data_IF_023543376242
#
_entry.id   IF_023543376242
#
_cell.length_a   1.000
_cell.length_b   1.000
_cell.length_c   1.000
_cell.angle_alpha   90.00
_cell.angle_beta   90.00
_cell.angle_gamma   90.00
#
_symmetry.space_group_name_H-M   'P 1'
#
loop_
_entity.id
_entity.type
_entity.pdbx_description
1 polymer ?
#
# COMPACT_ATOMS: atom_id res chain seq x y z
N UNK A 1 10.00 -9.74 -2.65
CA UNK A 1 10.58 -8.51 -3.19
C UNK A 1 10.67 -7.95 -1.94
N UNK A 2 9.53 -7.09 -1.91
CA UNK A 2 9.72 -5.86 -0.70
C UNK A 2 10.01 -6.85 0.54
N UNK A 3 9.80 -8.12 0.96
CA UNK A 3 10.32 -8.23 1.90
C UNK A 3 11.79 -8.24 2.46
N UNK A 4 12.31 -8.88 1.38
CA UNK A 4 13.94 -9.03 0.89
C UNK A 4 14.55 -7.65 1.11
N UNK A 5 13.71 -6.39 0.13
CA UNK A 5 14.49 -5.28 0.44
C UNK A 5 14.88 -4.85 1.55
N UNK A 6 13.56 -4.86 2.59
CA UNK A 6 13.22 -4.47 3.70
C UNK A 6 14.03 -4.76 4.78
N UNK A 7 14.20 -6.09 4.21
CA UNK A 7 15.25 -6.94 5.26
C UNK A 7 16.62 -6.48 5.44
N UNK A 8 17.00 -6.10 3.85
CA UNK A 8 18.45 -5.62 3.85
C UNK A 8 18.15 -4.47 4.17
N UNK A 9 17.60 -3.32 4.33
CA UNK A 9 17.28 -2.18 4.86
C UNK A 9 17.91 -2.46 6.05
N UNK A 10 16.84 -3.35 7.16
CA UNK A 10 16.68 -3.03 8.41
C UNK A 10 18.10 -3.71 8.72
N UNK A 11 18.60 -4.85 8.21
CA UNK A 11 19.62 -5.29 8.68
C UNK A 11 21.69 -4.77 8.68
N UNK A 12 21.44 -4.35 7.28
CA UNK A 12 22.82 -3.45 6.44
C UNK A 12 21.96 -2.67 5.61
N UNK A 13 21.53 -1.15 6.30
CA UNK A 13 21.40 0.03 5.39
C UNK A 13 22.23 0.65 4.95
N UNK A 14 23.23 0.11 5.29
CA UNK A 14 24.81 0.87 4.40
C UNK A 14 25.25 0.21 3.40
N UNK A 15 24.81 -0.83 2.91
CA UNK A 15 24.95 -1.85 1.97
C UNK A 15 24.48 -1.21 0.66
N UNK A 16 24.62 -0.82 -0.80
CA UNK A 16 23.65 -0.30 -1.90
C UNK A 16 22.91 -1.74 -1.92
N UNK A 17 21.57 -1.14 -2.44
CA UNK A 17 20.83 -2.30 -2.74
C UNK A 17 21.02 -3.01 -4.56
N UNK A 18 21.38 -4.13 -4.52
CA UNK A 18 21.76 -4.71 -5.41
C UNK A 18 21.31 -6.36 -5.43
N UNK A 19 22.05 -6.49 -6.56
CA UNK A 19 21.54 -8.36 -6.61
C UNK A 19 22.43 -9.06 -6.00
N UNK A 20 23.77 -8.50 -5.49
CA UNK A 20 24.57 -9.13 -4.34
C UNK A 20 24.40 -8.78 -3.37
N UNK A 21 23.56 -7.91 -2.86
CA UNK A 21 23.36 -7.41 -1.67
C UNK A 21 21.34 -8.86 -1.16
N UNK A 22 20.99 -8.97 -2.16
CA UNK A 22 19.83 -10.05 -2.09
C UNK A 22 20.18 -10.98 -1.99
N UNK A 23 21.65 -11.79 -2.46
CA UNK A 23 21.86 -12.86 -2.70
C UNK A 23 21.97 -13.78 -1.51
N UNK A 24 22.05 -13.48 -0.32
CA UNK A 24 21.85 -13.99 0.76
C UNK A 24 20.24 -14.62 1.10
N UNK A 25 19.50 -14.31 0.68
CA UNK A 25 17.79 -14.09 1.30
C UNK A 25 17.50 -15.58 -0.18
N UNK A 26 17.16 -16.47 0.60
CA UNK A 26 16.37 -17.93 -0.23
C UNK A 26 14.76 -17.65 0.41
N UNK A 27 14.02 -17.29 -0.67
CA UNK A 27 12.48 -17.89 -1.20
C UNK A 27 12.58 -19.01 -1.46
N UNK A 28 11.02 -19.70 -0.27
CA UNK A 28 10.62 -20.40 -0.79
C UNK A 28 9.25 -20.56 -0.40
N UNK A 29 8.09 -20.91 -1.33
CA UNK A 29 6.96 -21.03 -0.90
C UNK A 29 6.22 -22.45 -1.99
N UNK A 30 5.49 -23.26 -0.82
CA UNK A 30 4.58 -24.59 -1.66
C UNK A 30 4.01 -24.26 -2.77
N UNK A 31 4.17 -25.31 -3.63
CA UNK A 31 3.27 -24.72 -5.01
C UNK A 31 1.77 -25.01 -4.59
N UNK A 32 0.74 -24.26 -4.87
CA UNK A 32 -0.56 -24.04 -5.05
C UNK A 32 -0.95 -23.68 -3.77
N UNK A 33 0.08 -22.55 -2.99
CA UNK A 33 0.05 -21.43 -1.75
C UNK A 33 -0.28 -20.09 -2.73
N UNK A 34 -1.29 -19.45 -1.40
CA UNK A 34 -1.64 -17.89 -2.12
C UNK A 34 -0.19 -17.57 -2.09
N UNK A 35 1.02 -17.69 -2.02
CA UNK A 35 2.20 -17.05 -2.51
C UNK A 35 2.92 -17.97 -3.46
N UNK A 36 2.14 -18.76 -4.07
CA UNK A 36 3.48 -19.61 -4.96
C UNK A 36 1.42 -20.35 -5.90
N UNK A 37 0.36 -19.12 -6.40
CA UNK A 37 -0.33 -19.74 -7.13
C UNK A 37 -0.28 -20.14 -8.58
N UNK A 38 -1.03 -21.67 -8.60
CA UNK A 38 -0.53 -22.35 -9.88
C UNK A 38 -1.49 -22.04 -10.84
N UNK A 39 -1.18 -21.65 -12.51
CA UNK A 39 -2.18 -20.72 -13.27
C UNK A 39 -3.01 -22.03 -13.28
N UNK A 40 -4.54 -21.71 -13.70
CA UNK A 40 -4.65 -20.23 -14.14
C UNK A 40 -5.38 -19.95 -12.51
N UNK A 41 -5.14 -18.99 -12.13
CA UNK A 41 -5.24 -18.16 -10.86
C UNK A 41 -5.13 -16.63 -11.27
N UNK A 42 -6.50 -15.98 -10.19
CA UNK A 42 -6.81 -14.78 -9.97
C UNK A 42 -5.43 -13.67 -9.54
N UNK A 43 -4.72 -13.19 -9.86
CA UNK A 43 -3.48 -12.61 -9.16
C UNK A 43 -3.20 -11.31 -9.78
N UNK A 44 -4.62 -10.73 -9.88
CA UNK A 44 -4.64 -8.96 -10.40
C UNK A 44 -3.97 -8.44 -9.16
N UNK A 45 -4.27 -8.70 -8.03
CA UNK A 45 -4.30 -7.68 -6.68
C UNK A 45 -3.38 -8.23 -6.03
N UNK A 46 -2.43 -9.46 -6.22
CA UNK A 46 -1.40 -9.72 -5.77
C UNK A 46 -0.24 -9.14 -4.95
N UNK A 47 -0.28 -7.88 -5.34
CA UNK A 47 0.46 -6.90 -4.36
C UNK A 47 0.21 -6.45 -2.89
N UNK A 48 -1.30 -6.55 -3.08
CA UNK A 48 -1.80 -6.51 -1.65
C UNK A 48 -1.82 -7.46 -0.23
N UNK A 49 -1.10 -8.67 -1.22
CA UNK A 49 -0.48 -9.84 -0.04
C UNK A 49 1.19 -9.61 0.01
N UNK A 50 1.46 -9.21 -1.37
CA UNK A 50 2.65 -9.09 -1.19
C UNK A 50 3.34 -7.46 -0.11
N UNK A 51 2.26 -6.73 0.21
CA UNK A 51 2.32 -5.82 1.52
C UNK A 51 2.27 -6.05 2.55
N UNK A 52 1.56 -7.21 3.05
CA UNK A 52 1.89 -7.56 4.44
C UNK A 52 2.86 -8.52 4.71
N UNK A 53 3.50 -8.93 4.05
CA UNK A 53 4.64 -10.21 4.12
C UNK A 53 5.62 -9.54 4.47
N UNK A 54 6.04 -8.22 4.32
CA UNK A 54 7.10 -7.60 5.29
C UNK A 54 7.03 -7.48 6.66
N UNK A 55 5.95 -6.67 7.08
CA UNK A 55 5.33 -6.98 8.44
C UNK A 55 5.46 -7.96 9.15
N UNK A 56 4.41 -9.20 8.89
CA UNK A 56 4.53 -10.37 9.29
C UNK A 56 6.30 -11.31 9.58
N UNK A 57 7.31 -10.82 8.62
CA UNK A 57 8.62 -12.11 8.42
C UNK A 57 9.55 -10.11 9.57
N UNK A 58 9.03 -9.12 9.50
CA UNK A 58 9.80 -8.34 10.32
C UNK A 58 9.08 -8.52 11.96
N UNK A 59 7.70 -9.11 12.33
CA UNK A 59 7.57 -9.28 13.68
C UNK A 59 8.03 -10.63 13.80
N UNK A 60 8.44 -11.72 12.88
CA UNK A 60 9.66 -12.61 13.89
C UNK A 60 10.52 -12.13 13.49
N UNK A 61 11.56 -11.05 13.06
CA UNK A 61 12.53 -10.62 12.85
C UNK A 61 12.60 -9.76 14.42
N UNK A 62 11.92 -9.19 14.70
CA UNK A 62 11.57 -8.12 15.63
C UNK A 62 12.32 -9.15 17.09
N UNK A 63 12.01 -10.18 17.10
CA UNK A 63 11.76 -10.88 18.84
C UNK A 63 13.96 -11.29 19.15
N UNK A 64 14.30 -11.24 17.40
CA UNK A 64 15.90 -10.94 17.52
C UNK A 64 16.46 -9.98 17.36
N UNK A 65 16.29 -8.85 16.97
CA UNK A 65 16.72 -7.85 16.75
C UNK A 65 15.74 -6.33 16.84
N UNK A 66 14.98 -6.40 18.08
CA UNK A 66 13.74 -5.54 18.18
C UNK A 66 14.36 -3.89 18.15
N UNK A 67 15.92 -3.49 18.43
CA UNK A 67 15.91 -1.81 17.99
C UNK A 67 16.24 -1.46 16.54
N UNK A 68 16.17 -2.42 15.89
CA UNK A 68 16.21 -2.25 14.47
C UNK A 68 14.71 -2.31 13.82
N UNK A 69 13.75 -3.20 13.97
CA UNK A 69 12.59 -3.44 13.40
C UNK A 69 11.59 -2.70 13.74
N UNK A 70 11.28 -2.16 12.73
CA UNK A 70 9.69 -0.92 12.74
C UNK A 70 8.88 -1.69 13.10
N UNK A 71 7.71 -0.94 14.09
CA UNK A 71 6.71 -1.77 14.14
C UNK A 71 5.52 -2.03 12.61
N UNK A 72 4.56 -2.83 13.02
CA UNK A 72 3.73 -2.58 12.05
C UNK A 72 3.16 -1.69 11.59
N UNK A 73 3.01 -1.61 10.10
CA UNK A 73 2.33 -0.42 9.62
C UNK A 73 0.83 -0.60 9.49
N UNK A 74 -0.16 0.15 8.51
CA UNK A 74 -1.32 -0.44 8.05
C UNK A 74 -1.45 -1.54 7.39
N UNK A 75 -0.11 -2.20 7.26
CA UNK A 75 -0.47 -3.78 6.69
C UNK A 75 -1.01 -3.52 5.17
N UNK A 76 -1.82 -2.40 4.46
CA UNK A 76 -2.71 -2.66 3.44
C UNK A 76 -2.23 -1.51 2.32
N UNK A 77 -2.87 -2.06 1.56
CA UNK A 77 -2.93 -0.91 -0.07
C UNK A 77 -4.56 -0.91 0.35
N UNK A 78 -5.26 0.31 0.18
CA UNK A 78 -6.35 -0.01 -0.71
C UNK A 78 -6.28 0.51 -2.36
N UNK A 79 -7.08 -0.19 -3.03
CA UNK A 79 -7.14 -0.04 -4.27
C UNK A 79 -8.76 0.19 -4.62
N UNK A 80 -9.18 1.17 -4.17
CA UNK A 80 -10.64 1.44 -4.92
C UNK A 80 -10.94 1.75 -6.38
N UNK A 81 -11.82 0.63 -6.83
CA UNK A 81 -11.77 0.74 -8.38
C UNK A 81 -13.10 1.80 -9.00
N UNK A 82 -13.04 2.55 -9.51
CA UNK A 82 -14.48 3.30 -10.05
C UNK A 82 -14.52 3.20 -11.39
N UNK A 83 -15.14 2.50 -11.79
CA UNK A 83 -15.76 2.23 -13.44
C UNK A 83 -17.37 3.04 -13.43
N UNK A 84 -17.92 3.23 -14.52
CA UNK A 84 -18.82 4.36 -15.13
C UNK A 84 -18.58 4.84 -16.63
N UNK A 85 -19.34 5.39 -16.50
CA UNK A 85 -19.70 6.21 -18.31
C UNK A 85 -19.91 7.58 -18.27
N UNK A 86 -19.16 8.33 -18.72
CA UNK A 86 -19.24 9.49 -18.89
C UNK A 86 -20.35 10.43 -19.54
N UNK A 87 -21.39 9.54 -19.94
CA UNK A 87 -22.39 10.35 -20.15
C UNK A 87 -23.45 9.63 -20.41
N UNK A 88 -24.26 9.03 -19.88
CA UNK A 88 -25.60 8.19 -20.32
C UNK A 88 -26.61 8.54 -21.21
N UNK A 89 -26.48 8.64 -22.27
CA UNK A 89 -27.29 8.51 -23.11
C UNK A 89 -26.94 9.76 -24.28
N UNK A 90 -26.21 10.08 -24.18
CA UNK A 90 -25.10 10.95 -25.11
C UNK A 90 -24.83 10.36 -26.38
N UNK A 91 -24.33 10.30 -27.39
CA UNK A 91 -23.79 9.58 -28.49
C UNK A 91 -22.36 9.59 -29.15
N UNK A 92 -21.70 9.61 -27.49
CA UNK A 92 -20.30 10.01 -27.15
C UNK A 92 -20.12 9.48 -25.78
N UNK A 93 -20.59 8.25 -25.32
CA UNK A 93 -20.59 7.81 -23.70
C UNK A 93 -19.05 7.56 -23.83
N UNK A 94 -18.22 8.09 -23.02
CA UNK A 94 -16.78 6.68 -22.69
C UNK A 94 -17.19 6.18 -21.65
N UNK A 95 -16.43 4.78 -21.42
CA UNK A 95 -16.38 4.20 -20.78
C UNK A 95 -15.09 4.87 -19.74
N UNK A 96 -15.09 4.63 -18.47
CA UNK A 96 -13.84 5.39 -17.79
C UNK A 96 -13.32 3.96 -16.49
N UNK A 97 -12.71 3.78 -16.50
CA UNK A 97 -12.30 2.75 -15.27
C UNK A 97 -10.74 3.49 -14.90
N UNK A 98 -10.72 3.67 -13.49
CA UNK A 98 -9.67 3.93 -12.75
C UNK A 98 -9.63 3.40 -11.19
N UNK A 99 -8.39 3.20 -10.93
CA UNK A 99 -8.19 2.51 -9.40
C UNK A 99 -7.61 3.94 -8.87
N UNK A 100 -7.56 4.45 -7.68
CA UNK A 100 -6.84 5.20 -6.54
C UNK A 100 -6.51 4.40 -5.92
N UNK A 101 -5.15 4.22 -5.74
CA UNK A 101 -4.32 3.77 -4.69
C UNK A 101 -4.58 5.10 -3.47
N UNK A 102 -5.00 4.36 -2.37
CA UNK A 102 -4.30 5.14 -0.72
C UNK A 102 -3.97 4.11 -0.17
N UNK A 103 -3.33 4.66 0.90
CA UNK A 103 -2.23 3.89 2.40
C UNK A 103 -2.51 4.49 3.36
N UNK A 104 -2.38 3.56 4.17
CA UNK A 104 -2.49 4.12 5.98
C UNK A 104 -0.84 4.15 6.49
N UNK A 105 -0.78 4.66 7.58
CA UNK A 105 0.53 5.00 8.09
C UNK A 105 1.15 3.92 8.17
N UNK A 106 2.79 4.15 8.24
CA UNK A 106 4.18 3.02 8.83
C UNK A 106 3.81 2.80 10.14
N UNK A 107 4.68 1.91 10.67
CA UNK A 107 4.61 1.51 12.14
C UNK A 107 5.62 2.54 12.47
N UNK A 108 5.47 2.71 14.02
CA UNK A 108 6.93 3.79 14.51
C UNK A 108 8.07 3.06 14.19
N UNK A 109 9.33 3.58 13.57
CA UNK A 109 10.62 3.74 13.38
C UNK A 109 11.28 3.23 14.93
N UNK A 110 12.41 2.57 14.64
CA UNK A 110 13.71 2.23 16.19
C UNK A 110 13.44 3.85 17.08
N UNK A 111 13.84 5.23 16.16
CA UNK A 111 14.36 6.10 16.42
C UNK A 111 13.11 7.45 16.20
N UNK A 112 12.58 7.21 15.81
CA UNK A 112 11.68 8.22 14.96
C UNK A 112 10.13 7.53 15.01
N UNK A 113 8.63 8.77 14.89
CA UNK A 113 7.93 8.31 14.45
C UNK A 113 7.65 7.80 13.14
N UNK A 114 6.12 6.77 13.23
CA UNK A 114 6.03 6.37 11.64
C UNK A 114 5.50 7.98 10.46
N UNK A 115 5.68 7.22 9.32
CA UNK A 115 5.15 8.11 8.39
C UNK A 115 3.79 7.64 8.26
N UNK A 116 2.81 9.17 7.52
CA UNK A 116 1.78 9.09 7.54
C UNK A 116 1.10 9.09 6.25
N UNK A 117 0.42 8.34 5.91
CA UNK A 117 0.11 7.77 4.18
C UNK A 117 0.63 7.51 3.44
N UNK A 118 1.62 6.53 3.58
CA UNK A 118 2.82 6.02 3.12
C UNK A 118 2.99 4.50 3.29
N UNK A 119 3.39 3.69 2.28
CA UNK A 119 3.33 2.33 2.59
C UNK A 119 4.87 1.86 2.79
N UNK A 120 5.34 1.40 3.93
CA UNK A 120 6.43 0.27 3.96
C UNK A 120 6.90 -1.29 3.74
N UNK A 121 7.81 -1.94 3.34
CA UNK A 121 8.50 -0.85 2.61
C UNK A 121 8.35 -0.92 0.81
N UNK A 122 7.36 -1.01 0.58
CA UNK A 122 6.86 -0.73 -0.92
C UNK A 122 7.05 0.44 -0.91
N UNK A 123 6.74 1.86 -0.34
CA UNK A 123 7.16 3.07 -0.94
C UNK A 123 5.75 3.68 -1.70
N UNK A 124 4.67 2.81 -2.16
CA UNK A 124 3.58 3.24 -3.04
C UNK A 124 2.90 4.94 -2.17
N UNK A 125 2.54 5.39 -3.31
CA UNK A 125 2.16 6.61 -2.68
C UNK A 125 1.17 6.43 -3.73
N UNK A 126 0.22 7.74 -3.11
CA UNK A 126 -1.34 7.63 -3.32
C UNK A 126 -1.35 8.59 -4.78
N UNK A 127 -2.42 8.41 -5.89
CA UNK A 127 -2.16 9.39 -6.82
C UNK A 127 -2.50 10.80 -6.59
N UNK A 128 -2.48 11.99 -6.78
CA UNK A 128 -3.04 12.97 -6.55
C UNK A 128 -4.30 13.36 -6.75
N UNK A 129 -5.08 14.13 -6.25
CA UNK A 129 -6.38 14.26 -6.80
C UNK A 129 -7.05 14.70 -7.90
N UNK A 130 -5.83 16.02 -8.29
CA UNK A 130 -5.95 16.50 -9.65
C UNK A 130 -5.79 15.58 -11.08
N UNK A 131 -4.84 14.78 -10.72
CA UNK A 131 -5.25 13.48 -11.44
C UNK A 131 -6.64 12.33 -11.41
N UNK A 132 -6.91 12.09 -10.81
CA UNK A 132 -8.09 11.20 -10.83
C UNK A 132 -9.15 11.88 -11.32
N UNK A 133 -9.27 13.37 -10.94
CA UNK A 133 -10.50 13.95 -11.44
C UNK A 133 -10.43 14.46 -13.17
N UNK A 134 -9.34 14.42 -13.35
CA UNK A 134 -9.08 14.45 -15.04
C UNK A 134 -9.16 13.63 -15.83
N UNK A 135 -9.27 12.61 -14.88
CA UNK A 135 -9.32 11.12 -15.79
C UNK A 135 -10.76 10.56 -15.75
N UNK A 136 -11.63 10.69 -14.49
CA UNK A 136 -12.75 10.53 -14.69
C UNK A 136 -13.86 11.12 -13.64
N UNK A 137 -15.07 11.57 -14.24
CA UNK A 137 -15.64 12.42 -13.61
C UNK A 137 -16.21 11.74 -11.56
N UNK A 138 -15.39 12.14 -11.37
CA UNK A 138 -15.72 12.01 -9.91
C UNK A 138 -15.12 13.22 -9.08
N UNK A 139 -15.26 13.45 -8.05
CA UNK A 139 -14.97 14.60 -7.13
C UNK A 139 -14.80 14.44 -5.62
N UNK A 140 -13.12 14.50 -5.04
CA UNK A 140 -13.19 14.20 -3.78
C UNK A 140 -12.88 15.91 -2.92
N UNK A 141 -14.09 15.14 -2.55
CA UNK A 141 -14.78 16.57 -1.16
C UNK A 141 -13.79 16.27 -0.13
N UNK A 142 -12.41 15.41 0.03
CA UNK A 142 -12.32 15.23 1.29
C UNK A 142 -11.18 13.95 0.83
N UNK A 143 -9.63 14.21 1.51
CA UNK A 143 -8.60 13.80 1.30
C UNK A 143 -7.40 14.16 2.58
N UNK A 144 -7.98 13.40 3.64
CA UNK A 144 -7.15 14.14 4.56
C UNK A 144 -6.19 12.88 5.52
N UNK A 145 -5.61 13.62 6.55
CA UNK A 145 -4.88 12.49 7.73
C UNK A 145 -6.04 12.47 8.81
N UNK A 146 -6.22 11.10 8.92
CA UNK A 146 -7.49 10.48 10.36
C UNK A 146 -5.99 11.13 11.26
N UNK A 147 -7.29 11.95 12.29
CA UNK A 147 -6.25 12.24 13.17
C UNK A 147 -6.35 11.24 14.47
N UNK A 148 -5.64 10.69 15.00
CA UNK A 148 -5.24 10.07 15.99
C UNK A 148 -5.17 8.56 15.71
N UNK A 149 -5.16 8.65 14.60
CA UNK A 149 -5.29 6.67 14.22
C UNK A 149 -4.01 6.62 14.26
N UNK A 150 -2.61 7.13 14.80
CA UNK A 150 -1.03 6.44 14.56
C UNK A 150 -1.55 5.61 15.94
N UNK A 151 -0.38 4.54 16.10
CA UNK A 151 -0.60 3.44 17.08
C UNK A 151 0.52 4.67 18.10
N UNK A 152 0.03 4.29 19.33
CA UNK A 152 0.47 4.95 20.98
C UNK A 152 1.46 4.03 20.95
N UNK A 153 3.01 4.55 21.53
CA UNK A 153 4.72 4.44 22.06
C UNK A 153 5.16 5.67 22.71
N UNK A 154 6.72 5.04 22.57
CA UNK A 154 7.56 5.85 22.77
C UNK A 154 8.06 6.37 21.20
N UNK A 155 7.43 5.90 20.10
CA UNK A 155 7.31 6.79 18.82
C UNK A 155 6.18 6.29 18.46
N UNK A 156 5.22 7.41 17.50
CA UNK A 156 4.28 7.03 17.06
C UNK A 156 4.14 6.37 16.03
N UNK A 157 3.36 5.91 15.51
CA UNK A 157 2.65 4.87 14.54
C UNK A 157 2.21 6.62 13.46
N UNK A 158 2.48 6.51 11.99
CA UNK A 158 2.10 7.28 11.00
C UNK A 158 0.28 7.38 10.99
N UNK A 159 -0.09 8.26 10.62
CA UNK A 159 -1.60 8.28 10.51
C UNK A 159 -2.02 8.02 8.82
N UNK A 160 -3.39 7.12 9.16
CA UNK A 160 -4.30 6.82 8.27
C UNK A 160 -4.83 8.22 7.50
N UNK A 161 -5.61 7.58 6.27
CA UNK A 161 -6.11 8.94 5.90
C UNK A 161 -7.94 9.09 5.62
N UNK A 162 -8.96 9.95 5.92
CA UNK A 162 -10.20 9.84 5.70
C UNK A 162 -10.25 10.97 4.59
N UNK A 163 -10.90 9.67 3.22
CA UNK A 163 -11.33 9.98 1.77
C UNK A 163 -13.01 9.78 1.31
N UNK A 164 -13.43 11.42 1.18
CA UNK A 164 -14.88 11.33 0.55
C UNK A 164 -14.68 11.55 -1.39
N UNK A 165 -15.29 10.49 -1.47
CA UNK A 165 -15.11 10.86 -2.96
C UNK A 165 -16.68 10.82 -3.46
N UNK A 166 -17.25 11.62 -4.40
CA UNK A 166 -18.73 11.47 -5.07
C UNK A 166 -18.72 11.47 -6.35
N UNK A 167 -19.58 10.91 -7.49
CA UNK A 167 -19.92 11.09 -8.56
C UNK A 167 -19.90 12.56 -9.17
N UNK A 168 -19.22 13.20 -10.44
CA UNK A 168 -19.65 14.20 -10.61
C UNK A 168 -20.93 13.65 -11.53
N UNK A 169 -21.02 12.79 -12.20
CA UNK A 169 -22.31 12.68 -13.12
C UNK A 169 -23.56 12.08 -11.95
N UNK A 170 -24.89 12.43 -12.65
CA UNK A 170 -25.91 11.46 -11.77
C UNK A 170 -26.36 10.03 -12.33
N UNK A 171 -25.02 8.89 -11.69
CA UNK A 171 -25.10 7.78 -12.40
C UNK A 171 -24.63 7.24 -10.70
N UNK A 172 -25.12 5.68 -10.50
CA UNK A 172 -24.16 4.96 -9.73
C UNK A 172 -23.02 4.95 -9.85
N UNK A 173 -22.02 5.13 -9.09
CA UNK A 173 -20.86 4.34 -8.92
C UNK A 173 -20.78 3.08 -8.57
N UNK A 174 -20.00 2.04 -9.27
CA UNK A 174 -20.06 0.38 -9.05
C UNK A 174 -18.34 0.09 -9.04
#
# INVERSE_FOLDING_TARGET
AYTCFGLACIVSPEIPNNAGSLAPFSVRAPEGSILNAVYPAAVCTRHIIGQMLPDTVFGCLAQAVPDRVPAEGAGCLWNVTFRGETDRGSNDTKIFCITAVTNGGTGARPSKDGLSATAYPSGVRGTPVEINESVAPIIFWRKEYSPDSGGVGKHRGGLGQVIEIESAIEADLE
#
